data_IF_253964551749
#
_entry.id   IF_253964551749
#
_cell.length_a   1.000
_cell.length_b   1.000
_cell.length_c   1.000
_cell.angle_alpha   90.00
_cell.angle_beta   90.00
_cell.angle_gamma   90.00
#
_symmetry.space_group_name_H-M   'P 1'
#
loop_
_entity.id
_entity.type
_entity.pdbx_description
1 polymer ?
#
# COMPACT_ATOMS: atom_id res chain seq x y z
N UNK A 1 -5.17 -9.82 1.26
CA UNK A 1 -6.03 -9.24 0.49
C UNK A 1 -7.00 -10.34 -0.46
N UNK A 2 -8.20 -10.06 -0.34
CA UNK A 2 -9.51 -10.94 -1.46
C UNK A 2 -9.44 -11.05 -2.74
N UNK A 3 -8.62 -10.98 -3.34
CA UNK A 3 -8.25 -10.24 -5.10
C UNK A 3 -7.52 -11.44 -5.92
N UNK A 4 -8.47 -11.43 -6.98
CA UNK A 4 -7.27 -12.19 -8.08
C UNK A 4 -7.03 -11.49 -9.39
N UNK A 5 -5.89 -11.49 -10.22
CA UNK A 5 -5.61 -10.54 -10.67
C UNK A 5 -5.56 -9.28 -10.78
N UNK A 6 -5.26 -8.38 -12.09
CA UNK A 6 -5.71 -6.75 -12.08
C UNK A 6 -6.78 -6.27 -11.88
N UNK A 7 -7.02 -6.54 -13.06
CA UNK A 7 -8.45 -6.30 -13.66
C UNK A 7 -9.88 -6.95 -12.99
N UNK A 8 -9.35 -8.38 -13.47
CA UNK A 8 -10.18 -9.31 -13.02
C UNK A 8 -9.66 -10.88 -13.12
N UNK A 9 -10.22 -11.86 -12.21
CA UNK A 9 -9.72 -13.17 -12.37
C UNK A 9 -9.10 -13.75 -13.72
N UNK A 10 -9.85 -13.48 -14.70
CA UNK A 10 -9.53 -13.54 -16.11
C UNK A 10 -8.47 -13.34 -16.36
N UNK A 11 -7.54 -12.61 -16.19
CA UNK A 11 -6.60 -12.32 -16.23
C UNK A 11 -5.36 -13.07 -16.41
N UNK A 12 -5.55 -13.93 -15.64
CA UNK A 12 -4.81 -15.45 -15.55
C UNK A 12 -5.18 -16.25 -16.80
N UNK A 13 -6.02 -16.64 -17.47
CA UNK A 13 -7.00 -17.26 -18.58
C UNK A 13 -5.55 -17.43 -19.77
N UNK A 14 -5.18 -16.18 -20.01
CA UNK A 14 -3.71 -16.29 -21.07
C UNK A 14 -2.56 -16.43 -20.93
N UNK A 15 -2.20 -16.76 -19.65
CA UNK A 15 -0.93 -17.19 -18.86
C UNK A 15 -1.21 -18.22 -18.61
N UNK A 16 -1.62 -19.33 -17.45
CA UNK A 16 -2.97 -20.34 -17.53
C UNK A 16 -3.05 -21.39 -18.25
N UNK A 17 -3.61 -20.70 -18.64
CA UNK A 17 -5.00 -21.39 -20.02
C UNK A 17 -6.05 -21.08 -18.92
N UNK A 18 -7.04 -21.60 -19.77
CA UNK A 18 -8.60 -21.24 -19.98
C UNK A 18 -9.40 -22.00 -18.52
N UNK A 19 -10.03 -21.71 -18.05
CA UNK A 19 -10.22 -21.21 -16.45
C UNK A 19 -9.50 -22.12 -15.60
N UNK A 20 -8.62 -21.01 -15.37
CA UNK A 20 -6.94 -21.78 -14.63
C UNK A 20 -6.86 -20.50 -13.90
N UNK A 21 -7.34 -20.83 -12.77
CA UNK A 21 -6.47 -19.68 -12.03
C UNK A 21 -5.44 -19.95 -11.18
N UNK A 22 -4.25 -19.18 -9.95
CA UNK A 22 -3.82 -19.66 -9.36
C UNK A 22 -4.31 -19.84 -7.69
N UNK A 23 -4.14 -21.13 -7.08
CA UNK A 23 -4.61 -21.84 -6.22
C UNK A 23 -4.97 -20.32 -4.54
N UNK A 24 -4.10 -19.25 -4.76
CA UNK A 24 -4.22 -17.97 -3.92
C UNK A 24 -5.35 -17.17 -4.52
N UNK A 25 -6.05 -17.17 -5.82
CA UNK A 25 -7.60 -16.67 -5.67
C UNK A 25 -8.37 -17.37 -5.48
N UNK A 26 -8.42 -18.37 -4.74
CA UNK A 26 -9.60 -18.75 -4.50
C UNK A 26 -9.93 -18.44 -2.85
N UNK A 27 -11.40 -18.82 -2.30
CA UNK A 27 -11.91 -18.11 -1.64
C UNK A 27 -11.27 -19.12 -0.02
N UNK A 28 -10.72 -20.46 -0.29
CA UNK A 28 -10.62 -21.41 0.35
C UNK A 28 -9.08 -22.27 -0.31
N UNK A 29 -7.87 -21.98 0.58
CA UNK A 29 -6.98 -22.37 0.13
C UNK A 29 -6.43 -23.94 0.30
N UNK A 30 -6.92 -24.37 -1.29
CA UNK A 30 -6.87 -26.46 -1.05
C UNK A 30 -5.90 -25.95 -2.16
N UNK A 31 -4.97 -27.22 -2.31
CA UNK A 31 -3.75 -27.37 -3.39
C UNK A 31 -5.07 -27.29 -4.98
N UNK A 32 -4.65 -26.62 -5.52
CA UNK A 32 -5.34 -27.38 -6.88
C UNK A 32 -7.00 -26.44 -7.35
N UNK A 33 -7.42 -25.64 -6.19
CA UNK A 33 -8.58 -25.35 -6.05
C UNK A 33 -8.58 -23.99 -7.68
N UNK A 34 -7.86 -23.68 -8.19
CA UNK A 34 -7.72 -22.91 -8.95
C UNK A 34 -7.73 -23.49 -10.60
N UNK A 35 -7.28 -24.89 -10.92
CA UNK A 35 -7.38 -25.96 -12.08
C UNK A 35 -8.89 -26.12 -12.14
N UNK A 36 -9.42 -25.52 -13.05
CA UNK A 36 -11.35 -26.05 -13.66
C UNK A 36 -11.43 -24.78 -12.29
N UNK A 37 -11.95 -23.58 -12.45
CA UNK A 37 -12.27 -22.63 -12.08
C UNK A 37 -14.06 -22.72 -11.44
N UNK A 38 -14.32 -23.90 -11.55
CA UNK A 38 -15.46 -24.11 -10.83
C UNK A 38 -15.82 -24.02 -9.36
N UNK A 39 -14.39 -23.70 -8.30
CA UNK A 39 -14.04 -23.41 -7.45
C UNK A 39 -14.69 -22.10 -7.06
N UNK A 40 -15.25 -21.34 -5.93
CA UNK A 40 -15.27 -19.97 -5.55
C UNK A 40 -14.14 -19.02 -5.47
N UNK A 41 -14.14 -18.50 -5.91
CA UNK A 41 -12.74 -17.30 -6.72
C UNK A 41 -12.96 -16.21 -6.59
N UNK A 42 -12.24 -15.30 -6.01
CA UNK A 42 -11.85 -13.88 -5.66
C UNK A 42 -12.28 -13.74 -7.38
N UNK A 43 -13.27 -12.39 -7.54
CA UNK A 43 -13.72 -11.80 -8.73
C UNK A 43 -12.91 -10.29 -8.99
N UNK A 44 -12.69 -10.00 -7.88
CA UNK A 44 -12.14 -8.32 -7.64
C UNK A 44 -10.95 -8.73 -8.01
N UNK A 45 -10.27 -7.42 -9.33
CA UNK A 45 -8.98 -7.36 -9.24
C UNK A 45 -8.30 -6.37 -8.32
N UNK A 46 -6.97 -6.69 -8.26
CA UNK A 46 -6.23 -5.91 -7.40
C UNK A 46 -6.17 -4.24 -7.44
N UNK A 47 -6.48 -4.19 -9.07
CA UNK A 47 -6.19 -2.81 -9.36
C UNK A 47 -7.37 -2.07 -8.48
N UNK A 48 -8.38 -2.64 -9.24
CA UNK A 48 -10.30 -2.13 -8.41
C UNK A 48 -9.90 -1.61 -7.51
N UNK A 49 -9.32 -2.34 -6.44
CA UNK A 49 -9.69 -2.44 -5.26
C UNK A 49 -8.18 -1.13 -4.78
N UNK A 50 -7.36 -0.97 -5.66
CA UNK A 50 -6.24 -0.26 -5.56
C UNK A 50 -6.57 1.47 -5.56
N UNK A 51 -7.49 1.27 -6.46
CA UNK A 51 -8.54 2.98 -7.07
C UNK A 51 -9.03 3.18 -6.11
N UNK A 52 -10.37 1.86 -5.97
CA UNK A 52 -11.12 2.53 -4.78
C UNK A 52 -10.41 2.45 -3.29
N UNK A 53 -9.11 2.40 -3.00
CA UNK A 53 -8.83 2.38 -1.58
C UNK A 53 -7.89 3.16 -1.48
N UNK A 54 -7.90 4.02 -2.83
CA UNK A 54 -7.39 5.82 -3.36
C UNK A 54 -8.44 6.48 -3.16
N UNK A 55 -9.67 6.70 -2.03
CA UNK A 55 -9.70 7.72 -1.78
C UNK A 55 -8.95 9.06 -1.89
N UNK A 56 -9.95 10.20 -1.97
CA UNK A 56 -9.25 11.94 -1.90
C UNK A 56 -8.08 11.67 -1.06
N UNK A 57 -7.03 11.75 -1.11
CA UNK A 57 -6.06 12.03 -0.41
C UNK A 57 -5.96 13.14 0.48
N UNK A 58 -7.49 13.72 1.23
CA UNK A 58 -7.40 14.97 2.08
C UNK A 58 -6.81 14.30 3.74
N UNK A 59 -5.49 14.32 3.65
CA UNK A 59 -5.23 14.07 5.21
C UNK A 59 -3.80 15.58 5.38
N UNK A 60 -4.29 16.52 5.90
CA UNK A 60 -2.76 18.00 6.11
C UNK A 60 -2.55 17.54 7.44
N UNK A 61 -3.09 16.04 8.44
CA UNK A 61 -2.05 15.90 9.62
C UNK A 61 -0.50 15.69 9.34
N UNK A 62 -0.37 14.95 8.56
CA UNK A 62 1.16 14.88 8.47
C UNK A 62 2.16 15.98 8.08
N UNK A 63 1.63 16.85 7.17
CA UNK A 63 2.07 17.90 6.68
C UNK A 63 2.11 19.33 7.95
N UNK A 64 1.59 19.28 8.65
CA UNK A 64 1.77 20.75 10.26
C UNK A 64 2.67 19.35 11.35
N UNK A 65 3.21 18.43 11.62
CA UNK A 65 3.91 17.69 11.87
C UNK A 65 5.10 17.70 11.18
N UNK A 66 5.24 17.49 10.23
CA UNK A 66 6.78 18.12 9.33
C UNK A 66 6.90 19.21 8.96
N UNK A 67 6.45 20.35 8.99
CA UNK A 67 7.03 21.88 9.04
C UNK A 67 7.28 22.30 10.72
N UNK A 68 6.38 21.65 11.60
CA UNK A 68 6.89 22.19 13.07
C UNK A 68 8.04 21.42 13.30
N UNK A 69 8.42 20.44 12.85
CA UNK A 69 9.74 19.61 12.90
C UNK A 69 10.88 20.33 12.60
N UNK A 70 10.55 21.18 11.51
CA UNK A 70 11.63 21.62 10.73
C UNK A 70 12.13 23.24 11.53
N UNK A 71 10.99 23.63 12.31
CA UNK A 71 10.78 25.09 12.89
C UNK A 71 11.45 24.56 14.04
N UNK A 72 11.52 23.48 14.72
CA UNK A 72 12.26 23.19 16.14
C UNK A 72 13.81 23.19 16.15
N UNK A 73 14.31 22.42 14.68
CA UNK A 73 15.66 22.24 14.49
C UNK A 73 15.93 23.02 14.74
N UNK A 74 15.55 24.19 13.62
CA UNK A 74 16.47 25.50 13.48
C UNK A 74 16.82 26.32 14.82
N UNK A 75 15.74 26.23 15.64
CA UNK A 75 15.36 27.30 16.57
C UNK A 75 16.53 26.46 17.74
N UNK A 76 16.58 24.85 17.91
CA UNK A 76 17.23 24.17 19.10
C UNK A 76 18.91 24.66 18.60
N UNK A 77 19.17 24.37 16.94
CA UNK A 77 20.47 24.82 16.64
C UNK A 77 20.83 26.33 16.69
N UNK A 78 20.30 27.09 16.59
CA UNK A 78 20.34 28.16 17.21
C UNK A 78 20.36 28.98 18.83
N UNK A 79 20.05 27.72 19.44
CA UNK A 79 20.24 28.34 20.84
C UNK A 79 21.64 27.68 20.59
N UNK A 80 22.04 26.02 20.73
CA UNK A 80 22.69 25.48 21.25
C UNK A 80 24.02 26.33 20.52
N UNK A 81 24.45 26.80 18.99
CA UNK A 81 25.10 27.58 18.82
C UNK A 81 25.95 28.71 19.52
N UNK A 82 24.32 29.79 20.01
CA UNK A 82 24.42 30.97 20.32
C UNK A 82 25.03 30.61 22.07
N UNK A 83 24.71 29.46 22.92
CA UNK A 83 25.43 29.37 24.13
C UNK A 83 26.23 28.92 23.79
N UNK A 84 26.66 27.90 23.32
CA UNK A 84 28.21 27.68 22.77
C UNK A 84 28.98 28.87 22.69
N UNK A 85 28.80 30.05 22.03
CA UNK A 85 29.20 31.48 21.55
C UNK A 85 29.37 32.10 23.04
N UNK A 86 28.31 31.40 24.24
CA UNK A 86 28.75 32.55 25.42
C UNK A 86 29.87 31.34 26.25
N UNK A 87 30.17 30.39 26.25
CA UNK A 87 31.08 29.37 26.69
C UNK A 87 32.73 29.56 26.38
N UNK A 88 33.01 30.07 25.19
CA UNK A 88 33.89 30.23 24.67
C UNK A 88 34.85 31.64 24.80
N UNK A 89 34.21 32.54 26.33
CA UNK A 89 34.22 33.91 26.78
C UNK A 89 35.50 33.65 27.92
#
# INVERSE_FOLDING_TARGET
MRCCGVTDYTDWYPVLGENTVPDRCCMENSQGCGRNSSAPVWRTGAASRALGARGPHLRPLPRVFQILGMAFSMTLFQHIHRTGKKYDA
#
